data_IF_013280476944
#
_entry.id   IF_013280476944
#
_cell.length_a   1.000
_cell.length_b   1.000
_cell.length_c   1.000
_cell.angle_alpha   90.00
_cell.angle_beta   90.00
_cell.angle_gamma   90.00
#
_symmetry.space_group_name_H-M   'P 1'
#
loop_
_entity.id
_entity.type
_entity.pdbx_description
1 polymer ?
#
# COMPACT_ATOMS: atom_id res chain seq x y z
N UNK A 1 -3.94 1.29 1.93
CA UNK A 1 -2.81 0.78 2.47
C UNK A 1 -2.11 0.08 2.40
N UNK A 2 -2.67 -1.35 2.66
CA UNK A 2 -2.44 -2.85 2.02
C UNK A 2 -1.68 -2.95 0.56
N UNK A 3 -2.68 -2.36 -0.47
CA UNK A 3 -2.39 -2.89 -1.50
C UNK A 3 -1.06 -1.20 -2.38
N UNK A 4 -1.21 -0.18 -1.57
CA UNK A 4 -0.44 0.74 -1.62
C UNK A 4 1.08 0.35 -1.46
N UNK A 5 1.25 -0.48 -0.14
CA UNK A 5 2.60 -1.12 0.49
C UNK A 5 2.86 -2.33 -0.56
N UNK A 6 1.44 -3.16 -1.27
CA UNK A 6 2.27 -4.19 -1.83
C UNK A 6 2.95 -3.70 -3.41
N UNK A 7 2.25 -2.90 -4.12
CA UNK A 7 2.59 -2.03 -5.04
C UNK A 7 4.08 -0.83 -5.02
N UNK A 8 4.26 -0.68 -3.68
CA UNK A 8 5.60 0.43 -3.36
C UNK A 8 6.44 -0.36 -3.09
N UNK A 9 6.24 -1.85 -2.70
CA UNK A 9 7.41 -3.22 -2.84
C UNK A 9 7.52 -3.19 -4.02
N UNK A 10 6.90 -3.56 -4.68
CA UNK A 10 6.75 -4.63 -6.31
C UNK A 10 7.38 -3.79 -6.80
N UNK A 11 6.82 -2.27 -6.88
CA UNK A 11 7.68 -0.94 -7.91
C UNK A 11 8.88 -1.04 -7.23
N UNK A 12 9.87 -1.22 -5.61
CA UNK A 12 11.10 -1.26 -5.62
C UNK A 12 11.81 -2.51 -6.17
N UNK A 13 11.31 -3.67 -6.58
CA UNK A 13 11.95 -5.03 -7.37
C UNK A 13 12.82 -4.36 -8.42
N UNK A 14 11.75 -3.47 -9.01
CA UNK A 14 12.46 -3.05 -10.41
C UNK A 14 13.37 -1.95 -10.26
N UNK A 15 13.70 -0.78 -9.05
CA UNK A 15 14.42 0.11 -9.25
C UNK A 15 15.76 0.07 -8.16
N UNK A 16 15.48 -1.17 -7.65
CA UNK A 16 17.11 -1.77 -7.07
C UNK A 16 17.78 -2.65 -8.12
N UNK A 17 18.75 -1.49 -8.70
CA UNK A 17 19.61 -1.83 -9.52
C UNK A 17 20.95 -0.99 -9.39
N UNK A 18 21.69 -1.03 -8.45
CA UNK A 18 23.27 -0.54 -8.08
C UNK A 18 23.05 0.71 -8.60
N UNK A 19 23.08 2.01 -7.29
CA UNK A 19 25.04 2.23 -6.85
C UNK A 19 24.74 3.40 -5.81
N UNK A 20 25.33 3.25 -5.09
CA UNK A 20 26.73 3.85 -4.02
C UNK A 20 26.02 3.73 -2.72
N UNK A 21 26.38 3.09 -1.57
CA UNK A 21 26.45 3.05 -0.32
C UNK A 21 26.28 4.06 0.81
N UNK A 22 26.98 5.21 0.15
CA UNK A 22 27.19 6.23 0.88
C UNK A 22 26.20 7.48 1.36
N UNK A 23 25.01 7.58 -0.08
CA UNK A 23 23.97 8.19 -0.23
C UNK A 23 22.84 7.18 0.50
N UNK A 24 23.30 6.54 1.34
CA UNK A 24 21.90 5.93 2.04
C UNK A 24 20.75 6.32 2.96
N UNK A 25 21.59 7.34 3.87
CA UNK A 25 20.64 8.12 4.88
C UNK A 25 19.38 8.99 4.09
N UNK A 26 19.95 9.96 3.53
CA UNK A 26 19.06 10.87 2.34
C UNK A 26 18.50 10.31 1.55
N UNK A 27 18.88 9.66 0.36
CA UNK A 27 17.74 8.90 -0.26
C UNK A 27 16.88 8.09 0.08
N UNK A 28 16.98 7.61 1.06
CA UNK A 28 16.01 6.75 2.37
C UNK A 28 15.15 8.07 2.79
N UNK A 29 15.30 8.85 2.93
CA UNK A 29 14.79 10.09 3.78
C UNK A 29 14.11 10.62 2.61
N UNK A 30 14.31 10.92 1.47
CA UNK A 30 13.33 11.19 -0.02
C UNK A 30 12.34 10.16 -0.45
N UNK A 31 12.55 8.74 -0.15
CA UNK A 31 11.61 7.42 -0.17
C UNK A 31 10.75 7.52 0.60
N UNK A 32 11.31 7.57 2.14
CA UNK A 32 10.10 7.19 3.05
C UNK A 32 9.38 8.35 2.96
N UNK A 33 9.83 10.13 2.87
CA UNK A 33 8.99 11.33 2.47
C UNK A 33 8.03 11.05 1.08
N UNK A 34 8.06 10.21 0.12
CA UNK A 34 7.66 10.07 -0.84
C UNK A 34 6.41 8.96 -0.36
N UNK A 35 6.90 7.76 0.34
CA UNK A 35 5.72 6.70 0.49
C UNK A 35 5.36 7.32 1.99
N UNK A 36 5.38 8.18 2.78
CA UNK A 36 4.74 8.85 3.64
C UNK A 36 3.96 9.81 2.88
N UNK A 37 4.17 10.41 2.13
CA UNK A 37 2.98 11.75 1.10
C UNK A 37 2.05 10.81 0.09
N UNK A 38 2.49 9.51 -0.07
CA UNK A 38 1.75 8.45 -0.96
C UNK A 38 0.57 8.12 0.32
N UNK A 39 1.09 7.66 1.31
CA UNK A 39 0.19 7.13 2.31
C UNK A 39 -0.86 8.36 2.51
N UNK A 40 -0.57 9.52 2.80
CA UNK A 40 -1.34 10.78 3.04
C UNK A 40 -2.62 10.91 1.50
N UNK A 41 -1.73 10.66 0.27
CA UNK A 41 -2.48 10.82 -0.85
C UNK A 41 -3.70 9.18 -0.51
N UNK A 42 -3.62 8.22 -0.65
CA UNK A 42 -4.41 7.15 -0.58
C UNK A 42 -5.07 7.35 0.68
N UNK A 43 -4.86 8.12 1.86
CA UNK A 43 -5.97 8.29 3.16
C UNK A 43 -6.95 9.32 1.80
N UNK A 44 -6.63 10.50 2.08
CA UNK A 44 -7.62 11.10 0.87
C UNK A 44 -7.81 10.41 -0.32
N UNK A 45 -7.95 9.40 -1.00
CA UNK A 45 -8.02 8.92 -2.11
C UNK A 45 -9.69 8.29 -1.43
N UNK A 46 -9.17 6.88 -0.53
CA UNK A 46 -10.13 5.94 0.37
C UNK A 46 -10.93 6.91 0.98
N UNK A 47 -10.63 8.63 1.31
CA UNK A 47 -11.33 8.85 2.49
C UNK A 47 -11.94 8.10 3.58
N UNK A 48 -10.95 8.20 4.61
CA UNK A 48 -10.76 7.44 5.81
C UNK A 48 -11.98 8.02 6.97
N UNK A 49 -12.13 9.10 6.80
CA UNK A 49 -13.53 10.14 7.60
C UNK A 49 -12.06 10.75 8.63
N UNK A 50 -11.23 11.15 8.13
CA UNK A 50 -10.24 11.19 9.50
C UNK A 50 -10.31 13.31 9.41
N UNK A 51 -10.49 14.10 10.36
CA UNK A 51 -10.70 15.02 10.25
C UNK A 51 -9.34 15.96 9.40
N UNK A 52 -8.55 15.75 9.56
CA UNK A 52 -7.49 16.00 8.70
C UNK A 52 -7.75 15.98 7.04
N UNK A 53 -8.42 14.59 6.83
CA UNK A 53 -8.93 14.46 5.38
C UNK A 53 -9.81 14.96 5.32
N UNK A 54 -10.77 15.39 6.13
CA UNK A 54 -11.96 16.65 5.88
C UNK A 54 -11.91 17.47 5.44
N UNK A 55 -11.04 18.20 6.58
CA UNK A 55 -10.09 19.71 6.47
C UNK A 55 -10.10 20.28 4.47
N UNK A 56 -8.84 19.36 4.64
CA UNK A 56 -8.35 19.07 3.04
C UNK A 56 -9.02 18.94 1.74
N UNK A 57 -10.26 18.04 2.45
CA UNK A 57 -11.03 17.83 0.91
C UNK A 57 -12.02 19.12 1.13
N UNK A 58 -12.53 19.86 2.02
CA UNK A 58 -13.42 21.14 1.97
C UNK A 58 -12.96 22.19 1.20
N UNK A 59 -11.56 22.15 2.16
CA UNK A 59 -10.18 23.32 1.10
C UNK A 59 -10.28 23.25 -0.07
N UNK A 60 -9.62 22.18 -0.45
CA UNK A 60 -9.21 21.78 -1.55
C UNK A 60 -9.96 21.08 -3.38
N UNK A 61 -10.52 20.00 -2.32
CA UNK A 61 -11.45 19.52 -3.31
C UNK A 61 -12.61 19.80 -3.98
N UNK A 62 -13.10 21.02 -3.45
CA UNK A 62 -14.35 21.49 -3.44
C UNK A 62 -15.28 20.94 -3.67
N UNK A 63 -15.89 20.01 -3.15
CA UNK A 63 -17.02 18.77 -3.04
C UNK A 63 -16.59 17.69 -4.40
N UNK A 64 -15.40 17.45 -4.93
CA UNK A 64 -14.72 16.08 -5.65
C UNK A 64 -13.79 15.50 -4.83
N UNK A 65 -13.83 14.11 -5.72
CA UNK A 65 -13.14 13.72 -4.71
C UNK A 65 -11.81 14.04 -5.14
N UNK A 66 -10.61 13.28 -4.12
CA UNK A 66 -9.06 13.76 -4.44
C UNK A 66 -8.74 13.33 -5.52
N UNK A 67 -8.76 12.09 -6.48
CA UNK A 67 -8.10 12.15 -7.84
C UNK A 67 -8.69 13.51 -8.52
N UNK A 68 -9.90 13.96 -8.99
CA UNK A 68 -10.39 15.00 -9.55
C UNK A 68 -10.04 16.66 -8.61
N UNK A 69 -9.17 16.33 -7.92
CA UNK A 69 -9.09 17.47 -7.83
C UNK A 69 -7.99 18.65 -8.58
N UNK A 70 -8.46 19.80 -8.65
CA UNK A 70 -7.80 21.19 -9.69
C UNK A 70 -6.29 21.32 -8.90
N UNK A 71 -5.73 21.25 -9.74
CA UNK A 71 -4.33 22.02 -9.37
C UNK A 71 -4.05 23.53 -8.95
N UNK A 72 -4.23 23.74 -7.46
CA UNK A 72 -4.33 25.17 -7.26
C UNK A 72 -2.64 25.66 -7.04
N UNK A 73 -2.73 26.83 -7.74
CA UNK A 73 -0.93 27.27 -8.21
C UNK A 73 -1.12 28.38 -6.63
N UNK A 74 -1.70 28.53 -5.89
CA UNK A 74 -1.32 28.76 -4.66
C UNK A 74 -1.74 27.86 -3.28
N UNK A 75 -1.74 26.48 -3.50
CA UNK A 75 -1.61 25.90 -2.70
C UNK A 75 -0.43 25.82 -1.26
N UNK A 76 -1.14 25.15 -0.08
CA UNK A 76 0.24 24.80 0.55
C UNK A 76 1.25 24.01 0.00
N UNK A 77 2.68 23.81 0.26
CA UNK A 77 3.68 22.94 0.13
C UNK A 77 3.07 21.39 0.38
N UNK A 78 2.53 21.14 1.63
CA UNK A 78 2.16 19.73 2.15
C UNK A 78 0.61 19.83 0.85
N UNK A 79 -0.26 20.02 0.45
CA UNK A 79 -1.12 19.80 -0.58
C UNK A 79 -0.32 19.83 -2.10
N UNK A 80 0.11 20.47 -1.93
CA UNK A 80 1.18 20.30 -3.31
C UNK A 80 2.15 18.84 -3.26
N UNK A 81 2.72 18.69 -2.62
CA UNK A 81 3.17 16.85 -2.30
C UNK A 81 2.59 16.09 -2.52
N UNK A 82 1.26 16.16 -1.66
CA UNK A 82 -0.15 15.23 -1.60
C UNK A 82 -0.64 14.68 -3.15
N UNK A 83 -0.82 15.88 -3.63
CA UNK A 83 -1.01 16.07 -4.94
C UNK A 83 -0.39 15.56 -6.16
N UNK A 84 0.96 15.48 -5.52
CA UNK A 84 2.08 15.00 -6.95
C UNK A 84 2.59 13.41 -6.86
N UNK A 85 1.45 12.90 -5.30
CA UNK A 85 0.86 11.18 -5.12
C UNK A 85 0.18 10.53 -5.79
N UNK A 86 -0.75 12.26 -6.74
CA UNK A 86 -1.55 11.67 -7.61
C UNK A 86 -1.63 10.02 -8.67
N UNK A 87 -0.74 10.53 -9.18
CA UNK A 87 -0.60 9.53 -10.04
C UNK A 87 0.05 8.08 -9.50
N UNK A 88 0.87 8.20 -8.32
CA UNK A 88 1.01 6.63 -7.64
C UNK A 88 -0.07 6.27 -7.36
N UNK A 89 -0.99 6.77 -6.23
CA UNK A 89 -2.26 6.31 -5.55
C UNK A 89 -3.28 5.75 -6.67
N UNK A 90 -3.64 6.81 -7.87
CA UNK A 90 -4.41 5.98 -9.12
C UNK A 90 -3.61 4.60 -9.86
N UNK A 91 -2.32 4.58 -9.82
CA UNK A 91 -1.60 3.47 -10.20
C UNK A 91 -1.53 2.45 -9.15
N UNK A 92 -1.43 2.60 -8.08
CA UNK A 92 -1.80 1.31 -7.00
C UNK A 92 -3.64 1.53 -6.82
N UNK A 93 -4.11 1.91 -7.01
CA UNK A 93 -5.66 2.12 -7.35
C UNK A 93 -6.16 0.67 -8.22
N UNK A 94 -5.30 1.26 -9.66
CA UNK A 94 -5.97 0.73 -10.93
C UNK A 94 -5.35 -1.04 -10.71
N UNK A 95 -4.46 -0.91 -9.98
CA UNK A 95 -3.45 -2.39 -8.96
C UNK A 95 -4.50 -2.92 -8.26
N UNK A 96 -5.14 -2.28 -7.55
CA UNK A 96 -6.08 -3.37 -6.64
C UNK A 96 -7.53 -3.64 -7.59
N UNK A 97 -7.59 -3.05 -8.32
CA UNK A 97 -8.83 -3.91 -9.18
C UNK A 97 -8.32 -4.23 -10.30
N UNK A 98 -7.59 -4.67 -10.94
CA UNK A 98 -7.28 -5.83 -11.80
C UNK A 98 -6.04 -6.89 -11.27
N UNK A 99 -4.88 -6.07 -10.73
CA UNK A 99 -3.94 -7.35 -10.38
C UNK A 99 -3.73 -8.01 -9.15
N UNK A 100 -4.28 -7.49 -7.77
CA UNK A 100 -4.45 -7.70 -6.40
C UNK A 100 -5.35 -9.27 -6.54
N UNK A 101 -6.45 -9.27 -7.98
CA UNK A 101 -7.09 -10.57 -8.15
C UNK A 101 -6.52 -11.32 -8.94
N UNK A 102 -5.04 -11.21 -9.33
CA UNK A 102 -4.62 -12.36 -10.17
C UNK A 102 -3.05 -12.28 -9.42
N UNK A 103 -2.54 -12.13 -7.86
CA UNK A 103 -1.59 -12.41 -7.53
C UNK A 103 -2.02 -13.37 -6.42
N UNK A 104 -1.38 -14.86 -6.50
CA UNK A 104 -1.92 -16.30 -6.01
C UNK A 104 -0.80 -15.41 -4.48
N UNK A 105 -1.42 -15.77 -3.39
CA UNK A 105 -1.12 -15.66 -2.06
C UNK A 105 0.33 -16.79 -1.56
N UNK A 106 -0.34 -17.73 -2.39
CA UNK A 106 1.00 -19.22 -2.70
C UNK A 106 1.71 -19.31 -3.40
N UNK A 107 1.50 -18.97 -3.82
CA UNK A 107 2.99 -19.06 -5.33
C UNK A 107 3.75 -17.95 -5.95
N UNK A 108 3.16 -16.88 -5.86
CA UNK A 108 3.48 -15.31 -5.98
C UNK A 108 4.59 -15.31 -5.15
N UNK A 109 5.51 -13.89 -5.50
CA UNK A 109 6.24 -13.50 -4.32
C UNK A 109 5.47 -12.09 -4.07
N UNK A 110 5.46 -11.79 -2.78
CA UNK A 110 4.56 -10.66 -2.14
C UNK A 110 4.77 -10.46 -1.30
N UNK A 111 5.92 -10.69 -0.40
CA UNK A 111 6.22 -10.18 0.75
C UNK A 111 7.56 -10.34 0.86
N UNK A 112 8.22 -8.58 0.85
CA UNK A 112 9.20 -8.58 0.63
C UNK A 112 10.44 -9.27 2.11
N UNK A 113 10.19 -9.06 3.11
CA UNK A 113 10.32 -9.77 4.81
C UNK A 113 10.39 -11.01 4.84
N UNK A 114 10.52 -12.10 3.82
CA UNK A 114 10.50 -13.27 4.11
C UNK A 114 11.51 -13.66 2.82
N UNK A 115 12.34 -14.89 3.29
CA UNK A 115 12.92 -15.52 2.53
C UNK A 115 12.00 -16.19 1.45
N UNK A 116 12.81 -15.96 0.03
CA UNK A 116 11.88 -15.98 -1.22
C UNK A 116 10.70 -15.32 -1.58
N UNK A 117 10.37 -14.49 -0.70
CA UNK A 117 9.48 -13.57 -0.64
C UNK A 117 7.87 -13.92 -0.98
N UNK A 118 8.12 -15.32 -0.64
CA UNK A 118 6.55 -15.94 0.01
C UNK A 118 6.56 -16.83 1.26
N UNK A 119 5.04 -16.23 1.72
CA UNK A 119 4.63 -16.53 2.85
C UNK A 119 4.47 -17.85 3.18
N UNK A 120 4.98 -18.53 4.38
CA UNK A 120 5.02 -19.80 4.97
C UNK A 120 3.69 -20.17 5.73
N UNK A 121 2.96 -21.24 5.07
CA UNK A 121 1.43 -21.92 5.96
C UNK A 121 2.30 -22.45 6.99
N UNK A 122 1.27 -22.60 7.95
CA UNK A 122 1.17 -23.08 9.08
C UNK A 122 0.60 -24.34 8.42
N UNK A 123 1.11 -26.26 9.80
CA UNK A 123 2.02 -26.91 8.61
C UNK A 123 0.52 -27.58 9.12
N UNK A 124 -1.00 -27.27 9.84
CA UNK A 124 -1.65 -27.82 10.44
C UNK A 124 -3.76 -27.73 9.38
N UNK A 125 -3.23 -25.67 8.55
CA UNK A 125 -3.82 -25.33 8.13
C UNK A 125 -4.59 -25.88 6.75
N UNK A 126 -5.80 -26.18 6.82
CA UNK A 126 -6.65 -27.02 5.66
C UNK A 126 -6.76 -25.59 4.74
N UNK A 127 -6.22 -25.48 3.91
CA UNK A 127 -6.58 -24.49 2.84
C UNK A 127 -7.65 -24.54 2.02
N UNK A 128 -8.72 -23.97 2.46
CA UNK A 128 -10.06 -23.74 1.75
C UNK A 128 -9.90 -23.01 0.08
N UNK A 129 -10.12 -23.82 -0.44
CA UNK A 129 -10.53 -23.57 -1.94
C UNK A 129 -11.00 -21.84 -2.20
N UNK A 130 -11.86 -21.30 -1.07
CA UNK A 130 -12.10 -20.01 -1.19
C UNK A 130 -11.12 -18.59 -0.77
N UNK A 131 -10.11 -19.27 -0.61
CA UNK A 131 -8.83 -18.28 -0.12
C UNK A 131 -7.74 -18.49 -1.07
N UNK A 132 -7.24 -17.81 -2.25
CA UNK A 132 -6.12 -18.01 -3.50
C UNK A 132 -5.61 -16.66 -3.84
N UNK A 133 -6.07 -15.52 -3.45
CA UNK A 133 -5.81 -14.15 -3.65
C UNK A 133 -5.59 -13.36 -2.91
N UNK A 134 -4.81 -12.23 -2.96
CA UNK A 134 -4.51 -11.10 -2.23
C UNK A 134 -5.63 -10.40 -1.47
N UNK A 135 -6.55 -10.33 -2.83
CA UNK A 135 -8.01 -9.67 -2.14
C UNK A 135 -8.85 -10.38 -1.00
N UNK A 136 -8.29 -11.87 -1.24
CA UNK A 136 -9.77 -12.57 0.10
C UNK A 136 -8.88 -12.59 1.95
N UNK A 137 -7.16 -11.88 1.44
CA UNK A 137 -6.58 -11.48 2.88
C UNK A 137 -7.02 -10.33 3.56
N UNK A 138 -7.93 -9.12 2.36
CA UNK A 138 -8.10 -7.84 2.89
C UNK A 138 -9.49 -7.80 2.85
N UNK A 139 -9.95 -7.11 3.87
CA UNK A 139 -11.44 -6.58 3.74
C UNK A 139 -11.81 -5.11 2.73
N UNK A 140 -12.91 -5.60 1.41
CA UNK A 140 -12.93 -4.60 0.73
C UNK A 140 -13.75 -3.49 1.21
N UNK A 141 -14.21 -3.02 2.41
CA UNK A 141 -14.74 -1.86 3.00
C UNK A 141 -13.57 -0.77 3.20
N UNK A 142 -12.53 -1.88 4.22
CA UNK A 142 -11.55 -0.71 4.78
C UNK A 142 -10.32 -0.66 4.30
N UNK A 143 -10.04 -1.50 2.98
CA UNK A 143 -8.76 -1.58 2.74
C UNK A 143 -7.64 -1.95 3.51
N UNK A 144 -7.69 -2.79 4.54
CA UNK A 144 -7.14 -3.27 5.80
C UNK A 144 -6.85 -4.89 5.53
N UNK A 145 -5.61 -5.40 6.12
CA UNK A 145 -5.65 -6.74 6.37
C UNK A 145 -6.81 -7.67 7.28
N UNK A 146 -7.32 -8.78 7.16
CA UNK A 146 -8.16 -9.33 7.78
C UNK A 146 -6.88 -10.03 9.17
N UNK A 147 -6.42 -9.22 9.48
CA UNK A 147 -5.44 -9.86 11.20
C UNK A 147 -5.40 -11.31 11.65
N UNK A 148 -6.75 -11.48 12.03
CA UNK A 148 -7.07 -12.28 12.38
C UNK A 148 -7.10 -14.11 10.85
N UNK A 149 -7.57 -14.00 10.19
CA UNK A 149 -7.52 -14.64 8.97
C UNK A 149 -5.79 -15.13 8.58
N UNK A 150 -5.04 -13.72 8.59
CA UNK A 150 -3.98 -14.27 8.22
C UNK A 150 -3.34 -15.01 9.31
N UNK A 151 -3.43 -14.63 10.65
CA UNK A 151 -2.60 -14.90 11.63
C UNK A 151 -2.96 -16.86 12.00
N UNK A 152 -4.63 -17.12 11.46
CA UNK A 152 -4.79 -18.49 11.44
C UNK A 152 -4.07 -19.28 10.38
N UNK A 153 -3.68 -18.31 9.43
CA UNK A 153 -3.32 -19.32 7.99
C UNK A 153 -1.65 -19.46 7.98
N UNK A 154 -1.12 -18.58 8.30
CA UNK A 154 0.50 -17.76 8.18
C UNK A 154 1.18 -18.68 9.39
N UNK A 155 2.31 -18.94 9.12
CA UNK A 155 3.28 -18.90 10.41
C UNK A 155 3.44 -17.66 11.34
N UNK A 156 4.05 -17.62 12.43
CA UNK A 156 4.35 -15.84 13.30
C UNK A 156 5.23 -14.98 12.25
N UNK A 157 5.99 -15.50 11.65
CA UNK A 157 7.09 -14.91 11.44
C UNK A 157 6.57 -14.30 9.62
N UNK A 158 5.88 -15.06 9.08
CA UNK A 158 4.85 -14.78 7.72
C UNK A 158 3.93 -13.89 8.28
N UNK A 159 2.85 -14.24 9.19
CA UNK A 159 1.87 -13.33 9.50
C UNK A 159 2.43 -11.95 10.10
N UNK A 160 3.10 -11.65 10.80
CA UNK A 160 3.78 -10.34 11.23
C UNK A 160 4.56 -9.57 9.74
N UNK A 161 5.27 -10.49 9.33
CA UNK A 161 5.93 -9.29 7.67
C UNK A 161 4.39 -9.04 7.33
N UNK A 162 3.56 -10.18 6.66
CA UNK A 162 2.14 -9.57 6.26
C UNK A 162 1.81 -8.55 6.80
N UNK A 163 1.19 -8.15 7.96
CA UNK A 163 0.46 -7.31 8.53
C UNK A 163 1.60 -6.17 8.90
N UNK A 164 2.94 -6.08 9.25
CA UNK A 164 3.59 -5.17 8.79
C UNK A 164 4.00 -4.40 7.48
N UNK A 165 3.65 -5.14 6.74
CA UNK A 165 3.15 -4.12 5.15
C UNK A 165 2.52 -2.73 5.49
N UNK A 166 1.47 -3.01 6.34
CA UNK A 166 0.94 -1.70 7.10
C UNK A 166 1.30 -0.53 7.89
N UNK A 167 2.47 -1.05 8.31
CA UNK A 167 2.61 -0.18 9.51
C UNK A 167 3.62 1.51 9.28
#
# INVERSE_FOLDING_TARGET
MVYLAVFIQRLGITFVSLKNVALFGLRRMEELNKALVAKLGWEMAVNRGSFWVEALTAKYCRGRQFLAAPNQSRASWIWQGILQTREIVQAGLYWCIQEGKDVNIWCDPWVHDLPDFIPLLKQDVVVNSFINRIQDLIDPSSFTWRARLIRHLFEPISAKAILNLTS
#
